data_IF_738302721803
#
_entry.id   IF_738302721803
#
_cell.length_a   1.000
_cell.length_b   1.000
_cell.length_c   1.000
_cell.angle_alpha   90.00
_cell.angle_beta   90.00
_cell.angle_gamma   90.00
#
_symmetry.space_group_name_H-M   'P 1'
#
loop_
_entity.id
_entity.type
_entity.pdbx_description
1 polymer ?
#
# COMPACT_ATOMS: atom_id res chain seq x y z
N UNK A 1 3.29 6.25 25.87
CA UNK A 1 3.81 6.09 24.91
C UNK A 1 3.11 7.57 23.61
N UNK A 2 3.94 8.10 22.68
CA UNK A 2 3.29 9.09 22.01
C UNK A 2 2.84 8.13 20.66
N UNK A 3 2.47 9.03 19.96
CA UNK A 3 1.56 8.38 18.54
C UNK A 3 2.76 7.80 17.53
N UNK A 4 3.64 8.79 17.48
CA UNK A 4 4.93 7.99 16.82
C UNK A 4 5.39 7.07 16.65
N UNK A 5 5.22 6.14 18.20
CA UNK A 5 5.75 4.96 18.94
C UNK A 5 4.81 3.67 18.60
N UNK A 6 3.64 4.04 18.83
CA UNK A 6 2.50 3.32 18.17
C UNK A 6 2.62 2.71 17.04
N UNK A 7 2.86 3.77 16.02
CA UNK A 7 3.09 3.67 14.60
C UNK A 7 4.13 2.96 14.43
N UNK A 8 5.37 3.18 15.40
CA UNK A 8 6.71 2.36 15.10
C UNK A 8 6.31 0.88 15.09
N UNK A 9 5.57 0.33 16.02
CA UNK A 9 4.75 -1.02 15.84
C UNK A 9 4.41 -1.46 14.74
N UNK A 10 3.91 -0.68 13.86
CA UNK A 10 3.04 -1.14 12.64
C UNK A 10 4.30 -0.38 11.64
N UNK A 11 5.37 -1.24 11.39
CA UNK A 11 6.18 -0.81 10.60
C UNK A 11 5.21 -0.44 9.04
N UNK A 12 5.60 1.26 8.41
CA UNK A 12 5.23 1.29 6.92
C UNK A 12 5.76 0.92 5.77
N UNK A 13 5.08 0.31 4.63
CA UNK A 13 5.78 -0.12 3.41
C UNK A 13 5.41 0.58 2.19
N UNK A 14 6.30 1.04 1.23
CA UNK A 14 5.84 1.22 0.01
C UNK A 14 6.53 -0.09 -1.05
N UNK A 15 4.83 -0.02 -2.06
CA UNK A 15 5.17 -1.34 -2.99
C UNK A 15 5.04 -1.03 -3.79
N UNK A 16 6.12 -0.75 -4.95
CA UNK A 16 5.95 -0.97 -6.45
C UNK A 16 5.25 -1.95 -7.56
N UNK A 17 4.28 -1.30 -8.05
CA UNK A 17 3.66 -2.42 -8.88
C UNK A 17 3.70 -2.09 -10.24
N UNK A 18 4.45 -3.15 -11.49
CA UNK A 18 4.40 -2.59 -12.55
C UNK A 18 3.28 -2.90 -13.19
N UNK A 19 2.56 -2.33 -13.57
CA UNK A 19 1.01 -2.10 -14.46
C UNK A 19 0.96 -1.27 -15.49
N UNK A 20 1.44 -2.07 -17.01
CA UNK A 20 1.48 -1.17 -17.84
C UNK A 20 0.39 -1.27 -18.39
N UNK A 21 -0.25 0.41 -18.67
CA UNK A 21 -1.52 1.08 -19.35
C UNK A 21 -2.46 1.71 -18.04
N UNK A 22 -1.77 1.15 -16.73
CA UNK A 22 -2.70 1.62 -15.62
C UNK A 22 -3.19 3.31 -15.90
N UNK A 23 -2.42 4.00 -16.09
CA UNK A 23 -2.83 5.23 -16.13
C UNK A 23 -3.66 5.70 -17.02
N UNK A 24 -4.25 5.24 -17.98
CA UNK A 24 -5.55 4.47 -18.61
C UNK A 24 -6.79 4.54 -18.36
N UNK A 25 -6.52 3.74 -17.19
CA UNK A 25 -8.21 2.91 -16.28
C UNK A 25 -8.78 4.53 -15.72
N UNK A 26 -10.19 3.97 -15.95
CA UNK A 26 -10.72 5.09 -15.99
C UNK A 26 -11.71 5.11 -14.42
N UNK A 27 -12.51 5.51 -13.86
CA UNK A 27 -13.05 5.41 -12.84
C UNK A 27 -13.72 4.35 -12.34
N UNK A 28 -14.39 3.82 -12.81
CA UNK A 28 -14.89 2.59 -12.74
C UNK A 28 -13.75 1.32 -12.50
N UNK A 29 -12.65 1.19 -13.53
CA UNK A 29 -11.62 0.47 -13.27
C UNK A 29 -11.33 0.56 -11.84
N UNK A 30 -11.00 1.32 -11.95
CA UNK A 30 -10.18 1.45 -10.41
C UNK A 30 -11.06 1.55 -9.16
N UNK A 31 -12.18 1.85 -9.25
CA UNK A 31 -13.09 1.43 -7.93
C UNK A 31 -13.29 0.30 -7.24
N UNK A 32 -13.36 -1.29 -8.89
CA UNK A 32 -13.52 -1.73 -8.77
C UNK A 32 -12.35 -2.65 -8.87
N UNK A 33 -10.92 -2.29 -8.80
CA UNK A 33 -9.59 -2.92 -8.07
C UNK A 33 -9.66 -2.54 -7.03
N UNK A 34 -10.16 -1.27 -6.15
CA UNK A 34 -9.80 -0.47 -4.98
C UNK A 34 -10.88 -1.86 -3.63
N UNK A 35 -12.22 -2.19 -4.69
CA UNK A 35 -13.11 -2.57 -3.85
C UNK A 35 -12.94 -4.03 -3.58
N UNK A 36 -11.57 -5.08 -4.87
CA UNK A 36 -11.25 -6.29 -4.40
C UNK A 36 -9.51 -6.13 -3.08
N UNK A 37 -9.07 -5.03 -3.45
CA UNK A 37 -8.55 -4.75 -2.24
C UNK A 37 -9.22 -4.82 -0.85
N UNK A 38 -9.84 -4.21 -1.30
CA UNK A 38 -10.97 -3.57 0.56
C UNK A 38 -11.05 -4.98 0.79
N UNK A 39 -11.53 -6.08 -0.18
CA UNK A 39 -12.12 -7.15 0.59
C UNK A 39 -11.24 -8.14 0.83
N UNK A 40 -10.34 -8.08 0.18
CA UNK A 40 -9.00 -8.47 0.76
C UNK A 40 -8.32 -8.51 1.93
N UNK A 41 -8.39 -7.12 2.24
CA UNK A 41 -7.61 -6.59 3.43
C UNK A 41 -9.10 -6.81 4.58
N UNK A 42 -9.90 -7.31 4.28
CA UNK A 42 -10.95 -7.49 5.70
C UNK A 42 -10.69 -9.13 5.87
N UNK A 43 -10.62 -9.89 5.07
CA UNK A 43 -10.03 -11.54 4.96
C UNK A 43 -8.81 -11.37 5.63
N UNK A 44 -7.47 -10.25 5.32
CA UNK A 44 -6.45 -10.43 6.06
C UNK A 44 -6.68 -10.12 7.42
N UNK A 45 -7.49 -9.19 8.10
CA UNK A 45 -8.03 -8.66 9.41
C UNK A 45 -7.45 -7.42 9.48
N UNK A 46 -7.25 -6.74 10.71
CA UNK A 46 -6.85 -5.36 10.67
C UNK A 46 -5.36 -4.87 11.12
N UNK A 47 -4.61 -6.07 10.92
CA UNK A 47 -3.27 -6.11 11.00
C UNK A 47 -2.91 -5.37 9.87
N UNK A 48 -3.08 -5.42 8.34
CA UNK A 48 -2.80 -4.84 7.26
C UNK A 48 -3.75 -3.49 7.55
N UNK A 49 -3.31 -2.83 7.19
CA UNK A 49 -4.37 -0.96 6.46
C UNK A 49 -3.69 -0.32 5.42
N UNK A 50 -4.18 -0.35 4.21
CA UNK A 50 -4.26 0.34 3.25
C UNK A 50 -4.37 2.02 3.23
N UNK A 51 -3.59 2.62 3.25
CA UNK A 51 -2.99 3.90 3.28
C UNK A 51 -3.57 4.87 2.48
N UNK A 52 -2.90 4.28 1.10
CA UNK A 52 -3.18 5.02 -0.19
C UNK A 52 -2.43 4.82 -1.10
N UNK A 53 -2.56 5.16 -2.81
CA UNK A 53 -1.81 4.41 -3.53
C UNK A 53 -1.84 6.02 -4.73
N UNK A 54 -0.89 5.94 -5.42
CA UNK A 54 -0.40 6.65 -6.60
C UNK A 54 -0.39 5.97 -8.08
N UNK A 55 -1.12 6.23 -8.63
CA UNK A 55 -1.33 5.68 -10.31
C UNK A 55 -0.55 6.61 -11.02
N UNK A 56 0.23 6.02 -11.98
CA UNK A 56 1.32 6.62 -12.46
C UNK A 56 0.67 6.01 -14.08
N UNK A 57 1.38 6.52 -15.24
CA UNK A 57 0.70 5.68 -16.45
C UNK A 57 1.35 4.58 -16.50
N UNK A 58 2.14 4.02 -16.05
CA UNK A 58 2.71 2.19 -16.05
C UNK A 58 2.70 1.41 -14.69
N UNK A 59 2.89 2.39 -13.57
CA UNK A 59 2.91 2.15 -12.22
C UNK A 59 2.10 2.26 -10.89
N UNK A 60 1.75 1.55 -9.66
CA UNK A 60 0.84 2.22 -8.99
C UNK A 60 2.18 1.57 -7.46
N UNK A 61 2.14 2.58 -7.02
CA UNK A 61 2.51 3.02 -5.59
C UNK A 61 2.01 2.60 -4.60
N UNK A 62 2.06 1.56 -3.43
CA UNK A 62 0.84 1.63 -2.42
C UNK A 62 1.34 1.79 -1.57
N UNK A 63 0.98 2.53 -0.53
CA UNK A 63 1.08 2.89 0.77
C UNK A 63 0.66 1.92 1.83
N UNK A 64 1.50 1.41 2.99
CA UNK A 64 0.41 0.23 3.47
C UNK A 64 1.29 0.22 4.74
N UNK A 65 0.49 0.04 6.06
CA UNK A 65 1.09 -0.25 7.44
C UNK A 65 0.86 -1.76 7.77
N UNK A 66 1.87 -2.40 7.85
CA UNK A 66 1.48 -4.09 8.33
C UNK A 66 2.82 -4.58 9.04
N UNK A 67 2.38 -5.70 10.04
CA UNK A 67 3.36 -6.02 10.88
C UNK A 67 5.06 -6.23 9.81
N UNK A 68 4.50 -6.82 8.92
CA UNK A 68 6.09 -7.96 8.09
C UNK A 68 5.62 -7.66 6.93
N UNK A 69 7.08 -7.88 5.77
CA UNK A 69 6.16 -7.91 4.69
C UNK A 69 5.47 -8.65 3.87
N UNK A 70 5.13 -10.08 4.46
CA UNK A 70 4.65 -10.85 4.40
C UNK A 70 3.41 -10.85 4.41
N UNK A 71 2.44 -10.52 4.99
CA UNK A 71 1.40 -10.11 5.16
C UNK A 71 1.22 -9.04 3.78
N UNK A 72 1.70 -8.62 3.47
CA UNK A 72 1.72 -7.86 2.44
C UNK A 72 1.94 -8.59 1.01
N UNK A 73 2.90 -9.18 1.26
CA UNK A 73 2.79 -10.36 -0.47
C UNK A 73 0.92 -10.97 -0.83
N UNK A 74 0.81 -11.48 1.19
CA UNK A 74 -0.28 -12.42 1.12
C UNK A 74 -1.74 -11.73 0.50
N UNK A 75 -1.83 -10.12 1.02
CA UNK A 75 -2.51 -9.37 -0.11
C UNK A 75 -2.47 -9.09 -1.81
N UNK A 76 -1.11 -8.96 -1.33
CA UNK A 76 -1.23 -9.08 -3.39
C UNK A 76 -1.30 -10.03 -3.78
N UNK A 77 -0.68 -11.30 -3.23
CA UNK A 77 -1.35 -13.20 -3.96
C UNK A 77 -3.09 -13.27 -3.89
N UNK A 78 -3.74 -12.99 -3.65
CA UNK A 78 -5.35 -13.35 -2.81
C UNK A 78 -5.55 -12.31 -3.91
N UNK A 79 -5.43 -10.49 -4.08
CA UNK A 79 -5.92 -9.86 -4.96
C UNK A 79 -5.46 -10.10 -6.33
N UNK A 80 -4.64 -10.57 -6.77
CA UNK A 80 -4.00 -11.07 -8.02
C UNK A 80 -3.11 -9.62 -8.36
N UNK A 81 -2.64 -8.93 -7.50
CA UNK A 81 -1.88 -7.87 -7.46
C UNK A 81 -0.72 -8.22 -7.82
N UNK A 82 0.19 -7.37 -9.05
CA UNK A 82 1.40 -7.39 -8.85
C UNK A 82 2.21 -6.66 -7.30
N UNK A 83 3.41 -7.36 -6.99
CA UNK A 83 4.40 -6.75 -5.91
C UNK A 83 5.55 -6.99 -6.49
N UNK A 84 6.19 -6.04 -7.39
CA UNK A 84 7.29 -6.11 -7.89
C UNK A 84 8.59 -5.91 -6.60
N UNK A 85 8.04 -4.64 -6.55
CA UNK A 85 9.01 -4.04 -4.69
C UNK A 85 8.41 -3.86 -4.11
N UNK A 86 8.56 -4.27 -2.71
CA UNK A 86 8.47 -3.87 -1.16
C UNK A 86 9.67 -3.13 -0.56
N UNK A 87 9.24 -2.42 -0.59
CA UNK A 87 10.53 -1.38 0.71
C UNK A 87 9.85 -0.52 1.67
N UNK A 88 10.53 -1.09 2.68
CA UNK A 88 10.08 -0.45 4.66
C UNK A 88 10.58 0.59 4.50
N UNK A 89 9.52 1.82 4.90
CA UNK A 89 9.78 2.72 4.97
C UNK A 89 10.34 3.36 6.72
N UNK A 90 11.69 4.04 6.75
CA UNK A 90 12.49 4.40 7.82
C UNK A 90 11.66 5.93 8.14
N UNK A 91 11.65 6.45 7.45
CA UNK A 91 10.86 7.69 7.85
C UNK A 91 10.49 8.63 6.83
N UNK A 92 9.56 9.71 7.21
CA UNK A 92 8.98 10.31 6.24
C UNK A 92 9.13 11.89 6.09
N UNK A 93 9.74 12.67 5.31
CA UNK A 93 9.88 13.83 5.76
C UNK A 93 9.24 14.80 4.84
N UNK A 94 8.72 15.93 5.26
CA UNK A 94 7.72 16.90 4.53
C UNK A 94 8.09 18.59 5.24
N UNK A 95 7.28 19.33 4.43
CA UNK A 95 7.89 20.60 4.88
C UNK A 95 7.69 21.52 6.07
N UNK A 96 7.32 20.38 7.02
CA UNK A 96 7.40 21.09 8.28
C UNK A 96 8.85 19.94 8.67
N UNK A 97 9.35 19.43 8.54
CA UNK A 97 10.72 18.74 8.56
C UNK A 97 11.68 19.78 8.59
N UNK A 98 11.35 20.81 7.87
CA UNK A 98 12.56 22.00 7.99
C UNK A 98 12.50 23.07 8.93
N UNK A 99 11.17 22.93 10.02
CA UNK A 99 11.02 24.11 10.63
C UNK A 99 12.29 23.88 12.05
#
# INVERSE_FOLDING_TARGET
MTKREEQGLMPQYVIEREMPGVGKLGPADLKMASQTSCKVLAELGPEIQWVHSYVTDNKIYCVYRAPSEDIIREHAQRGGFPANKIVEVKTMIDPTTAE
#
